data_IF_722127885950
#
_entry.id   IF_722127885950
#
_cell.length_a   1.000
_cell.length_b   1.000
_cell.length_c   1.000
_cell.angle_alpha   90.00
_cell.angle_beta   90.00
_cell.angle_gamma   90.00
#
_symmetry.space_group_name_H-M   'P 1'
#
loop_
_entity.id
_entity.type
_entity.pdbx_description
1 polymer ?
#
# COMPACT_ATOMS: atom_id res chain seq x y z
N UNK A 1 -28.79 -47.44 -0.45
CA UNK A 1 -28.60 -46.57 0.99
C UNK A 1 -30.02 -46.57 1.23
N UNK A 2 -30.39 -46.65 2.81
CA UNK A 2 -32.07 -46.28 3.13
C UNK A 2 -32.32 -44.99 3.29
N UNK A 3 -33.76 -44.41 3.54
CA UNK A 3 -34.01 -43.27 3.24
C UNK A 3 -33.25 -42.75 4.42
N UNK A 4 -33.20 -43.42 5.72
CA UNK A 4 -32.72 -42.85 7.05
C UNK A 4 -31.54 -42.32 6.71
N UNK A 5 -30.75 -43.51 6.21
CA UNK A 5 -29.25 -42.74 5.58
C UNK A 5 -29.08 -41.92 4.87
N UNK A 6 -29.60 -41.40 4.23
CA UNK A 6 -30.05 -40.11 3.34
C UNK A 6 -30.20 -39.22 3.80
N UNK A 7 -31.49 -38.98 5.27
CA UNK A 7 -31.68 -37.90 5.96
C UNK A 7 -30.13 -37.88 7.07
N UNK A 8 -29.90 -38.42 7.30
CA UNK A 8 -28.34 -38.35 8.36
C UNK A 8 -27.18 -37.66 6.94
N UNK A 9 -27.32 -38.10 5.72
CA UNK A 9 -26.06 -37.61 4.74
C UNK A 9 -26.46 -35.67 4.45
N UNK A 10 -27.40 -35.65 4.27
CA UNK A 10 -28.34 -34.11 4.42
C UNK A 10 -28.28 -33.47 5.38
N UNK A 11 -28.41 -33.71 6.51
CA UNK A 11 -27.44 -33.24 7.76
C UNK A 11 -26.24 -32.81 8.57
N UNK A 12 -25.85 -33.93 7.90
CA UNK A 12 -24.14 -33.82 8.01
C UNK A 12 -23.44 -32.94 6.83
N UNK A 13 -24.04 -33.10 5.86
CA UNK A 13 -23.66 -31.79 4.40
C UNK A 13 -23.92 -30.54 5.01
N UNK A 14 -25.20 -30.32 5.42
CA UNK A 14 -25.89 -29.00 6.05
C UNK A 14 -24.89 -28.39 7.52
N UNK A 15 -24.54 -29.19 8.15
CA UNK A 15 -23.73 -28.90 9.12
C UNK A 15 -22.35 -28.60 8.67
N UNK A 16 -21.78 -29.37 8.04
CA UNK A 16 -20.42 -28.68 7.59
C UNK A 16 -20.23 -27.55 6.67
N UNK A 17 -21.38 -27.35 5.72
CA UNK A 17 -21.56 -26.23 4.89
C UNK A 17 -21.69 -25.09 5.91
N UNK A 18 -22.54 -25.18 7.16
CA UNK A 18 -22.92 -23.92 7.90
C UNK A 18 -20.99 -23.66 8.55
N UNK A 19 -20.60 -24.88 8.78
CA UNK A 19 -19.13 -24.10 9.58
C UNK A 19 -18.39 -23.77 8.65
N UNK A 20 -18.34 -24.09 7.15
CA UNK A 20 -17.88 -23.43 6.08
C UNK A 20 -17.96 -22.81 6.04
N UNK A 21 -19.00 -21.96 5.26
CA UNK A 21 -19.83 -20.36 5.51
C UNK A 21 -19.04 -19.61 6.86
N UNK A 22 -19.90 -20.15 7.68
CA UNK A 22 -20.29 -19.27 9.40
C UNK A 22 -18.77 -18.72 9.37
N UNK A 23 -17.61 -19.95 9.44
CA UNK A 23 -15.83 -19.67 10.24
C UNK A 23 -14.59 -19.93 9.25
N UNK A 24 -15.01 -20.92 8.39
CA UNK A 24 -13.88 -21.33 7.64
C UNK A 24 -13.36 -20.53 6.12
N UNK A 25 -14.46 -20.36 5.61
CA UNK A 25 -14.59 -19.33 4.54
C UNK A 25 -14.18 -17.80 4.93
N UNK A 26 -14.42 -17.27 5.77
CA UNK A 26 -14.26 -15.55 5.96
C UNK A 26 -12.31 -15.52 6.38
N UNK A 27 -12.16 -16.84 7.03
CA UNK A 27 -10.22 -17.03 7.14
C UNK A 27 -9.81 -16.85 5.88
N UNK A 28 -10.09 -17.57 4.89
CA UNK A 28 -9.40 -18.34 3.74
C UNK A 28 -9.79 -17.18 2.81
N UNK A 29 -11.05 -15.94 2.49
CA UNK A 29 -10.89 -15.14 1.81
C UNK A 29 -10.34 -14.12 2.56
N UNK A 30 -10.30 -14.07 3.69
CA UNK A 30 -9.46 -12.77 4.05
C UNK A 30 -8.28 -13.08 3.71
N UNK A 31 -6.89 -14.49 3.55
CA UNK A 31 -5.67 -14.37 3.52
C UNK A 31 -5.69 -13.78 2.23
N UNK A 32 -6.95 -14.54 1.03
CA UNK A 32 -6.51 -14.17 -0.63
C UNK A 32 -6.88 -12.84 -0.55
N UNK A 33 -7.62 -12.09 0.00
CA UNK A 33 -7.86 -10.90 0.06
C UNK A 33 -6.10 -10.27 0.05
N UNK A 34 -5.93 -10.28 1.66
CA UNK A 34 -4.95 -9.82 1.87
C UNK A 34 -3.26 -9.70 1.07
N UNK A 35 -3.29 -11.67 0.16
CA UNK A 35 -2.72 -11.52 -0.80
C UNK A 35 -2.69 -10.92 -2.29
N UNK A 36 -4.24 -10.95 -2.75
CA UNK A 36 -4.49 -10.00 -3.79
C UNK A 36 -3.83 -8.29 -3.64
N UNK A 37 -4.42 -7.64 -2.77
CA UNK A 37 -4.00 -6.43 -2.20
C UNK A 37 -2.47 -6.33 -2.16
N UNK A 38 -1.70 -7.27 -1.50
CA UNK A 38 -0.19 -7.16 -1.69
C UNK A 38 0.54 -7.10 -2.97
N UNK A 39 -0.14 -7.93 -3.46
CA UNK A 39 0.25 -8.37 -5.09
C UNK A 39 0.25 -7.26 -5.76
N UNK A 40 -0.81 -6.49 -5.84
CA UNK A 40 -1.24 -4.85 -6.31
C UNK A 40 -0.26 -4.02 -5.81
N UNK A 41 0.80 -4.29 -5.08
CA UNK A 41 1.52 -2.99 -4.62
C UNK A 41 3.05 -3.92 -5.09
N UNK A 42 3.27 -5.04 -5.63
CA UNK A 42 4.66 -5.79 -6.07
C UNK A 42 4.11 -5.39 -7.77
N UNK A 43 3.18 -5.42 -8.22
CA UNK A 43 2.85 -5.19 -9.70
C UNK A 43 2.78 -3.78 -9.61
N UNK A 44 2.62 -2.94 -9.25
CA UNK A 44 2.45 -1.43 -8.89
C UNK A 44 1.32 -0.87 -9.36
N UNK A 45 0.01 -1.04 -9.18
CA UNK A 45 -0.64 -0.79 -9.53
C UNK A 45 -2.08 -1.60 -9.08
N UNK A 46 -3.47 -1.39 -9.27
CA UNK A 46 -4.68 -1.79 -8.78
C UNK A 46 -5.11 -2.65 -9.93
N UNK A 47 -5.21 -3.85 -9.28
CA UNK A 47 -6.14 -5.36 -10.50
C UNK A 47 -7.70 -5.27 -10.09
N UNK A 48 -8.35 -4.69 -11.12
CA UNK A 48 -9.64 -4.83 -11.56
C UNK A 48 -10.26 -4.62 -12.76
N UNK A 49 -10.44 -5.38 -13.24
CA UNK A 49 -10.58 -5.88 -14.53
C UNK A 49 -9.50 -5.23 -15.59
N UNK A 50 -8.09 -5.90 -15.04
CA UNK A 50 -7.12 -5.50 -15.40
C UNK A 50 -6.38 -4.93 -14.75
N UNK A 51 -5.20 -4.88 -14.80
CA UNK A 51 -3.63 -3.82 -14.18
C UNK A 51 -3.70 -2.22 -14.30
N UNK A 52 -4.80 -1.60 -13.33
CA UNK A 52 -4.63 -0.02 -13.64
C UNK A 52 -2.82 0.11 -12.69
N UNK A 53 -2.49 0.68 -13.51
CA UNK A 53 -0.91 1.09 -13.06
C UNK A 53 -0.82 2.60 -12.17
N UNK A 54 -0.51 2.43 -10.95
CA UNK A 54 -0.28 3.51 -10.40
C UNK A 54 1.00 4.79 -10.88
N UNK A 55 0.40 5.92 -10.72
CA UNK A 55 1.23 7.28 -10.64
C UNK A 55 2.68 7.04 -10.61
N UNK A 56 3.73 7.08 -11.82
CA UNK A 56 4.81 7.02 -11.18
C UNK A 56 5.29 8.05 -10.67
N UNK A 57 6.27 8.08 -9.37
CA UNK A 57 7.51 8.46 -8.34
C UNK A 57 7.59 9.56 -8.98
N UNK A 58 7.91 10.77 -8.30
CA UNK A 58 9.09 11.80 -9.08
C UNK A 58 10.60 11.30 -8.40
N UNK A 59 10.48 10.37 -7.40
CA UNK A 59 11.66 9.28 -7.26
C UNK A 59 12.13 8.81 -8.37
N UNK A 60 11.10 8.02 -8.94
CA UNK A 60 11.78 6.97 -10.08
C UNK A 60 12.04 8.15 -11.42
N UNK A 61 11.47 9.09 -11.42
CA UNK A 61 11.97 10.11 -12.82
C UNK A 61 12.99 11.01 -12.68
N UNK A 62 13.84 10.30 -11.41
CA UNK A 62 15.71 11.54 -10.85
C UNK A 62 16.76 10.73 -11.71
N UNK A 63 16.03 9.97 -12.30
CA UNK A 63 17.05 9.41 -13.36
C UNK A 63 18.48 8.64 -12.32
N UNK A 64 18.36 8.87 -10.85
CA UNK A 64 19.22 8.06 -10.11
C UNK A 64 19.24 6.36 -10.43
N UNK A 65 20.30 5.87 -9.88
CA UNK A 65 20.46 4.44 -10.55
C UNK A 65 20.82 3.75 -8.57
N UNK A 66 20.13 4.56 -7.59
CA UNK A 66 20.15 4.11 -6.47
C UNK A 66 18.94 3.05 -6.13
N UNK A 67 19.46 1.63 -5.23
CA UNK A 67 18.31 1.07 -4.75
C UNK A 67 16.80 1.25 -4.76
N UNK A 68 16.89 2.96 -3.94
CA UNK A 68 15.47 3.88 -4.11
C UNK A 68 14.98 4.14 -4.90
N UNK A 69 15.72 4.48 -6.06
CA UNK A 69 15.34 5.11 -7.25
C UNK A 69 14.21 3.81 -8.22
N UNK A 70 14.70 2.61 -7.92
CA UNK A 70 14.27 1.16 -8.41
C UNK A 70 13.18 1.22 -8.02
N UNK A 71 12.29 1.22 -6.61
CA UNK A 71 11.13 1.21 -6.20
C UNK A 71 10.26 1.46 -6.89
N UNK A 72 8.99 0.56 -6.66
CA UNK A 72 7.65 1.05 -7.50
C UNK A 72 6.77 1.86 -6.44
N UNK A 73 5.72 2.67 -7.14
CA UNK A 73 4.60 3.36 -6.10
C UNK A 73 4.48 2.92 -4.79
N UNK A 74 4.48 3.41 -4.09
CA UNK A 74 4.34 2.59 -2.64
C UNK A 74 4.98 1.81 -1.69
N UNK A 75 5.93 1.87 -2.35
CA UNK A 75 7.23 0.94 -1.98
C UNK A 75 8.43 1.21 -1.53
N UNK A 76 8.81 0.91 -0.86
CA UNK A 76 10.39 1.50 -0.46
C UNK A 76 11.32 0.18 0.66
N UNK A 77 12.38 0.58 1.48
CA UNK A 77 12.89 -0.61 1.82
C UNK A 77 12.13 -1.03 3.31
N UNK A 78 11.36 -0.25 3.42
CA UNK A 78 10.50 -0.58 4.77
C UNK A 78 9.13 -1.10 4.48
N UNK A 79 8.58 -1.12 3.74
CA UNK A 79 7.26 -1.28 3.05
C UNK A 79 6.29 -1.43 4.36
N UNK A 80 5.98 -0.34 5.02
CA UNK A 80 5.17 -0.08 6.09
C UNK A 80 3.45 -0.12 5.71
N UNK A 81 3.01 0.44 4.44
CA UNK A 81 1.96 -0.06 4.59
C UNK A 81 1.45 -1.07 3.59
N UNK A 82 2.33 -1.61 2.97
CA UNK A 82 2.46 -3.03 1.74
C UNK A 82 2.00 -4.06 3.35
N UNK A 83 2.69 -3.97 4.40
CA UNK A 83 3.11 -4.99 5.69
C UNK A 83 1.70 -4.59 6.34
N UNK A 84 1.42 -3.70 6.28
CA UNK A 84 -0.03 -3.40 7.46
C UNK A 84 -1.02 -3.49 7.20
N UNK A 85 -1.72 -4.05 6.00
CA UNK A 85 -2.50 -4.80 5.22
C UNK A 85 -2.89 -5.47 6.22
N UNK A 86 -4.22 -5.42 7.07
CA UNK A 86 -4.97 -6.70 7.95
C UNK A 86 -6.25 -7.80 7.59
N UNK A 87 -6.42 -8.92 7.97
CA UNK A 87 -7.94 -8.87 7.80
C UNK A 87 -8.47 -9.37 8.96
N UNK A 88 -9.73 -9.29 9.17
CA UNK A 88 -10.09 -9.91 10.66
C UNK A 88 -11.40 -10.74 10.10
N UNK A 89 -11.69 -12.22 10.33
CA UNK A 89 -12.54 -12.56 9.82
C UNK A 89 -13.69 -12.50 11.20
N UNK A 90 -15.22 -12.74 10.97
CA UNK A 90 -15.99 -12.83 11.37
C UNK A 90 -17.06 -13.75 11.44
N UNK A 91 -17.83 -14.03 11.73
CA UNK A 91 -19.05 -14.58 11.30
C UNK A 91 -19.56 -14.48 9.91
N UNK A 92 -19.87 -14.63 9.11
CA UNK A 92 -19.91 -15.12 7.52
C UNK A 92 -19.22 -14.00 7.08
N UNK A 93 -18.72 -13.59 7.48
CA UNK A 93 -17.39 -11.98 6.78
C UNK A 93 -16.22 -12.07 7.18
N UNK A 94 -15.69 -11.09 6.18
CA UNK A 94 -14.69 -10.84 6.57
C UNK A 94 -14.06 -8.91 6.24
N UNK A 95 -13.43 -8.40 7.56
CA UNK A 95 -12.63 -7.07 7.13
C UNK A 95 -11.49 -7.12 6.44
N UNK A 96 -11.36 -6.61 5.58
CA UNK A 96 -10.17 -6.57 4.93
C UNK A 96 -9.46 -4.69 5.51
N UNK A 97 -8.55 -4.14 5.75
CA UNK A 97 -8.22 -3.03 6.11
C UNK A 97 -6.75 -2.69 6.37
N UNK A 98 -6.63 -1.13 5.91
CA UNK A 98 -5.10 -0.73 6.23
C UNK A 98 -4.95 0.36 7.15
N UNK A 99 -4.18 0.15 8.52
CA UNK A 99 -4.69 0.99 9.87
C UNK A 99 -3.57 1.90 10.14
N UNK A 100 -2.57 2.17 9.04
CA UNK A 100 -2.14 3.35 9.09
C UNK A 100 -2.56 4.48 8.87
N UNK A 101 -2.39 5.71 9.45
CA UNK A 101 -2.97 6.96 9.43
C UNK A 101 -2.97 7.48 8.19
N UNK A 102 -1.82 7.38 7.10
CA UNK A 102 -1.61 7.47 6.03
C UNK A 102 -2.09 6.90 4.66
N UNK A 103 -2.66 5.78 5.30
CA UNK A 103 -3.40 4.80 4.45
C UNK A 103 -4.48 5.22 3.13
N UNK A 104 -5.75 5.86 4.08
CA UNK A 104 -6.63 6.67 2.91
C UNK A 104 -5.85 7.70 2.43
N UNK A 105 -5.46 8.78 2.32
CA UNK A 105 -5.17 9.36 1.60
C UNK A 105 -3.94 9.25 0.42
N UNK A 106 -3.19 7.88 0.64
CA UNK A 106 -2.68 7.52 -0.78
C UNK A 106 -3.68 6.25 -1.71
N UNK A 107 -4.66 6.03 -0.48
CA UNK A 107 -5.91 5.20 -1.40
C UNK A 107 -6.74 5.72 -2.72
N UNK A 108 -7.20 7.26 -1.53
CA UNK A 108 -7.56 7.59 -2.23
C UNK A 108 -7.36 9.06 -3.30
N UNK A 109 -5.99 9.45 -2.82
CA UNK A 109 -5.47 10.84 -3.30
C UNK A 109 -5.93 11.89 -2.62
N UNK A 110 -5.37 13.09 -2.70
CA UNK A 110 -5.93 14.10 -2.25
C UNK A 110 -4.70 15.20 -1.78
N UNK A 111 -5.07 16.39 -1.19
CA UNK A 111 -4.32 17.34 -0.87
C UNK A 111 -4.43 17.29 0.79
N UNK A 112 -3.21 17.36 1.00
CA UNK A 112 -2.35 17.82 2.38
C UNK A 112 -2.02 19.00 2.82
N UNK A 113 -2.47 19.59 4.14
CA UNK A 113 -2.22 20.91 4.40
C UNK A 113 -0.78 20.74 5.65
N UNK A 114 0.19 19.90 5.77
CA UNK A 114 0.89 20.12 6.36
C UNK A 114 1.26 21.60 7.31
N UNK A 115 1.99 21.31 8.71
CA UNK A 115 2.17 22.72 9.95
C UNK A 115 3.34 22.43 9.64
N UNK A 116 4.27 24.13 8.73
CA UNK A 116 5.80 23.89 8.56
C UNK A 116 6.37 24.20 10.40
N UNK A 117 6.60 23.10 10.29
CA UNK A 117 7.26 22.89 11.82
C UNK A 117 8.84 23.48 12.05
N UNK A 118 9.52 23.86 12.65
CA UNK A 118 11.21 24.75 13.07
C UNK A 118 11.85 22.56 12.93
N UNK A 119 10.90 21.21 13.19
CA UNK A 119 12.15 20.20 12.80
C UNK A 119 12.18 20.49 11.39
N UNK A 120 11.51 20.57 10.42
CA UNK A 120 11.46 20.13 8.93
C UNK A 120 12.36 21.44 8.29
N UNK A 121 12.48 23.03 9.40
CA UNK A 121 13.27 23.92 8.66
C UNK A 121 14.41 23.37 9.15
N UNK A 122 14.79 22.96 9.69
CA UNK A 122 16.18 22.43 10.50
C UNK A 122 16.42 20.80 9.19
N UNK A 123 15.86 20.18 9.02
CA UNK A 123 16.05 19.16 8.34
C UNK A 123 15.90 19.91 6.48
N UNK A 124 15.46 20.92 6.00
CA UNK A 124 15.64 21.49 4.91
C UNK A 124 17.34 22.08 4.90
N UNK A 125 17.74 22.68 6.07
CA UNK A 125 19.05 23.13 6.02
C UNK A 125 19.68 22.03 5.76
N UNK A 126 19.83 20.54 6.65
CA UNK A 126 20.51 20.01 6.96
C UNK A 126 20.76 19.16 5.19
N UNK A 127 19.70 18.95 4.81
CA UNK A 127 19.64 19.04 3.14
C UNK A 127 20.35 19.61 2.21
N UNK A 128 20.15 21.23 2.58
CA UNK A 128 20.83 21.74 1.50
C UNK A 128 22.48 21.52 1.61
N UNK A 129 23.08 21.85 2.91
CA UNK A 129 24.50 21.34 3.24
C UNK A 129 24.78 20.19 2.87
N UNK A 130 23.93 18.77 2.91
CA UNK A 130 24.29 17.60 2.12
C UNK A 130 24.59 18.20 0.30
N UNK A 131 23.51 18.44 -0.29
CA UNK A 131 23.35 18.74 -1.41
C UNK A 131 24.56 19.65 -1.83
N UNK A 132 25.55 20.79 -1.28
CA UNK A 132 26.57 21.70 -1.44
C UNK A 132 27.44 21.21 -0.80
N UNK A 133 27.64 20.04 -0.58
CA UNK A 133 28.99 19.33 0.10
C UNK A 133 29.42 20.25 0.84
N UNK A 134 28.97 21.23 1.68
CA UNK A 134 29.27 21.22 2.78
C UNK A 134 29.84 20.31 3.99
N UNK A 135 30.36 19.75 3.76
CA UNK A 135 31.71 18.55 4.57
C UNK A 135 32.03 19.44 5.60
N UNK A 136 31.71 19.02 7.04
CA UNK A 136 32.72 19.58 8.03
C UNK A 136 34.56 19.39 8.41
N UNK A 137 34.97 18.74 7.54
CA UNK A 137 36.59 18.37 7.31
C UNK A 137 37.22 18.62 6.26
N UNK A 138 36.68 19.72 5.44
CA UNK A 138 37.55 20.12 4.25
C UNK A 138 37.53 21.65 4.11
N UNK A 139 39.48 21.42 4.51
CA UNK A 139 39.56 22.98 4.96
C UNK A 139 39.24 24.18 3.69
N UNK A 140 38.89 25.14 4.29
CA UNK A 140 38.64 26.34 3.01
C UNK A 140 39.80 25.94 2.05
N UNK A 141 39.59 25.36 0.95
CA UNK A 141 39.42 25.97 -0.62
C UNK A 141 37.84 26.51 -1.08
N UNK A 142 38.08 28.13 -1.17
CA UNK A 142 37.16 28.54 -1.42
C UNK A 142 37.06 28.33 -2.98
N UNK A 143 36.41 27.57 -3.32
CA UNK A 143 35.79 27.95 -4.73
C UNK A 143 34.46 28.39 -4.48
N UNK A 144 34.54 30.08 -4.89
CA UNK A 144 33.35 30.98 -5.19
C UNK A 144 33.02 30.11 -7.31
N UNK A 145 31.85 30.61 -6.46
CA UNK A 145 30.87 30.87 -7.98
C UNK A 145 30.15 29.86 -8.51
N UNK A 146 29.93 28.61 -8.10
CA UNK A 146 29.04 27.06 -8.44
C UNK A 146 27.42 27.73 -8.36
N UNK A 147 27.09 27.83 -9.48
CA UNK A 147 25.90 28.43 -10.02
C UNK A 147 24.80 27.31 -8.69
N UNK A 148 23.79 28.02 -7.62
CA UNK A 148 23.50 27.16 -6.78
C UNK A 148 22.52 25.77 -7.60
N UNK A 149 22.93 24.61 -7.22
CA UNK A 149 22.16 23.72 -8.19
C UNK A 149 20.92 23.80 -7.48
N UNK A 150 20.03 23.39 -8.77
CA UNK A 150 18.60 23.53 -8.72
C UNK A 150 17.89 22.93 -7.48
N UNK A 151 18.49 21.48 -7.22
CA UNK A 151 18.35 20.87 -5.79
C UNK A 151 18.61 21.69 -4.27
N UNK A 152 19.57 22.13 -4.34
CA UNK A 152 19.97 23.56 -3.20
C UNK A 152 19.41 24.46 -3.27
N UNK A 153 18.77 25.36 -4.22
CA UNK A 153 17.82 26.45 -4.19
C UNK A 153 16.82 25.79 -3.84
N UNK A 154 16.05 24.60 -3.71
CA UNK A 154 14.74 24.11 -3.26
C UNK A 154 15.12 23.76 -1.96
N UNK A 155 15.92 23.01 -1.21
CA UNK A 155 15.97 22.95 -0.25
C UNK A 155 16.29 24.14 0.60
N UNK A 156 16.81 25.30 -0.33
CA UNK A 156 17.29 26.80 0.89
C UNK A 156 15.24 27.36 0.81
N UNK A 157 15.05 27.44 -0.26
CA UNK A 157 13.68 27.79 -0.36
C UNK A 157 12.41 27.70 0.91
N UNK A 158 12.53 25.92 0.81
CA UNK A 158 12.21 25.30 1.72
C UNK A 158 12.36 25.40 3.35
N UNK A 159 13.23 25.74 3.79
CA UNK A 159 14.00 26.19 5.02
C UNK A 159 13.84 27.56 5.45
N UNK A 160 13.41 28.73 3.90
CA UNK A 160 13.00 30.07 4.64
C UNK A 160 11.90 30.12 4.01
N UNK A 161 11.16 29.39 3.77
CA UNK A 161 9.46 30.00 3.61
C UNK A 161 9.00 30.23 4.76
N UNK A 162 8.38 31.12 4.54
CA UNK A 162 7.24 32.11 5.27
C UNK A 162 5.71 31.37 5.75
N UNK A 163 5.44 30.33 4.86
CA UNK A 163 4.20 29.46 5.09
C UNK A 163 4.24 29.11 6.09
N UNK A 164 3.13 29.06 7.04
CA UNK A 164 2.46 27.99 8.13
C UNK A 164 2.30 26.66 7.90
N UNK A 165 1.55 26.68 6.38
CA UNK A 165 0.80 25.79 6.03
C UNK A 165 1.04 25.37 4.17
N UNK A 166 1.66 23.79 3.79
CA UNK A 166 2.24 23.40 2.68
C UNK A 166 0.83 22.96 2.17
N UNK A 167 1.02 23.01 1.08
CA UNK A 167 -0.42 22.34 0.18
C UNK A 167 0.66 21.05 -0.52
N UNK A 168 0.51 20.37 -0.59
CA UNK A 168 0.95 18.49 -1.08
C UNK A 168 -0.14 18.35 -1.92
N UNK A 169 -0.10 17.95 -2.89
CA UNK A 169 -0.87 17.05 -4.10
C UNK A 169 -0.37 15.57 -3.87
N UNK A 170 -1.08 14.79 -3.49
CA UNK A 170 -0.89 12.97 -3.14
C UNK A 170 -1.62 12.80 -4.57
N UNK A 171 -0.88 11.59 -5.50
CA UNK A 171 -1.77 10.80 -6.52
C UNK A 171 -2.45 9.88 -5.55
N UNK A 172 -3.49 9.93 -6.74
CA UNK A 172 -4.56 8.57 -5.92
C UNK A 172 -3.41 7.02 -6.40
N UNK A 173 -3.14 6.43 -5.43
CA UNK A 173 -2.84 5.37 -5.97
C UNK A 173 -3.65 4.14 -5.24
N UNK A 174 -4.59 3.70 -5.71
CA UNK A 174 -5.85 2.87 -5.18
C UNK A 174 -4.84 1.29 -4.88
N UNK A 175 -4.85 0.91 -3.70
CA UNK A 175 -4.21 -0.37 -3.02
C UNK A 175 -5.82 -1.15 -2.27
N UNK A 176 -6.42 -0.80 -1.65
CA UNK A 176 -7.82 -2.08 -1.37
C UNK A 176 -8.97 -0.85 -2.14
N UNK A 177 -9.84 -2.28 -2.56
CA UNK A 177 -11.43 -1.77 -2.91
C UNK A 177 -11.62 -2.80 -3.68
N UNK A 178 -12.67 -2.71 -4.25
CA UNK A 178 -13.72 -4.25 -5.15
C UNK A 178 -12.51 -4.76 -6.37
N UNK A 179 -12.73 -5.34 -6.66
CA UNK A 179 -11.31 -5.94 -7.52
C UNK A 179 -12.36 -7.41 -8.35
N UNK A 180 -12.59 -7.08 -9.60
CA UNK A 180 -13.05 -8.37 -10.18
C UNK A 180 -12.44 -9.72 -10.60
N UNK A 181 -11.56 -9.45 -10.14
CA UNK A 181 -10.48 -10.55 -10.19
C UNK A 181 -10.55 -10.94 -8.88
N UNK A 182 -10.27 -10.37 -7.71
CA UNK A 182 -10.81 -11.22 -6.60
C UNK A 182 -12.03 -11.66 -6.02
N UNK A 183 -12.78 -10.93 -6.72
CA UNK A 183 -14.24 -12.03 -6.42
C UNK A 183 -14.09 -13.20 -7.19
N UNK A 184 -13.65 -12.94 -8.30
CA UNK A 184 -13.63 -14.31 -9.24
C UNK A 184 -12.97 -15.75 -8.64
N UNK A 185 -11.91 -15.32 -7.97
CA UNK A 185 -10.75 -16.28 -7.07
C UNK A 185 -11.60 -16.21 -5.99
N UNK A 186 -12.77 -16.06 -5.33
CA UNK A 186 -13.12 -15.67 -3.91
C UNK A 186 -14.27 -16.75 -4.24
N UNK A 187 -14.67 -16.64 -5.50
CA UNK A 187 -16.21 -17.84 -5.95
C UNK A 187 -15.49 -18.83 -6.11
N UNK A 188 -14.52 -18.64 -7.13
CA UNK A 188 -13.85 -20.16 -7.57
C UNK A 188 -13.58 -21.17 -6.49
N UNK A 189 -12.90 -20.62 -5.57
CA UNK A 189 -12.72 -21.09 -3.78
C UNK A 189 -13.64 -21.61 -3.06
N UNK A 190 -14.59 -21.06 -3.13
CA UNK A 190 -16.28 -21.30 -2.62
C UNK A 190 -16.47 -22.12 -3.06
N UNK A 191 -17.20 -22.31 -4.42
CA UNK A 191 -17.23 -23.87 -5.01
C UNK A 191 -16.71 -24.36 -4.63
N UNK A 192 -15.27 -24.92 -4.86
CA UNK A 192 -14.45 -25.64 -4.96
C UNK A 192 -14.80 -26.41 -3.54
N UNK A 193 -14.28 -25.75 -1.98
CA UNK A 193 -14.76 -26.05 -0.98
C UNK A 193 -16.12 -26.25 -0.80
N UNK A 194 -17.27 -26.28 -1.50
CA UNK A 194 -18.85 -26.32 -1.10
C UNK A 194 -18.68 -28.11 -1.79
N UNK A 195 -18.15 -28.35 -3.59
CA UNK A 195 -18.55 -29.05 -3.78
C UNK A 195 -17.24 -30.40 -3.80
N UNK A 196 -16.33 -29.57 -2.44
CA UNK A 196 -15.59 -31.00 -1.36
C UNK A 196 -16.37 -31.21 -0.57
N UNK A 197 -17.42 -30.31 0.50
CA UNK A 197 -18.31 -31.01 0.76
C UNK A 197 -19.67 -32.08 0.39
N UNK A 198 -19.95 -31.60 -0.55
CA UNK A 198 -20.81 -32.36 -1.12
C UNK A 198 -20.58 -33.58 -1.59
N UNK A 199 -19.20 -33.79 -1.76
CA UNK A 199 -18.66 -34.68 -2.59
C UNK A 199 -19.14 -34.78 -4.10
N UNK A 200 -19.10 -33.79 -5.03
CA UNK A 200 -19.90 -33.73 -5.85
C UNK A 200 -18.56 -33.63 -7.12
#
# INVERSE_FOLDING_TARGET
>A
MDAKDYIKLIEHHKKELGELMRRKLPVIVGRMAKDHYQDNFRKGGFVNNGLHKWPVTKRQHSGSSSASATYGPLLSGRNHLFGSIKYVPADYRVKVADEVPYAAIHNEGGTVNPTVTPKMRRFAWAMYHKVTGREKNKRKTKKAGTKENAAAGFWKALALTKKQKLSIKIPKRRFLGESAELTRKINEKTEQEITKILKL
#
